data_IF_129864461631
#
_entry.id   IF_129864461631
#
_cell.length_a   1.000
_cell.length_b   1.000
_cell.length_c   1.000
_cell.angle_alpha   90.00
_cell.angle_beta   90.00
_cell.angle_gamma   90.00
#
_symmetry.space_group_name_H-M   'P 1'
#
loop_
_entity.id
_entity.type
_entity.pdbx_description
1 polymer ?
#
# COMPACT_ATOMS: atom_id res chain seq x y z
N UNK A 1 6.36 8.78 3.21
CA UNK A 1 4.84 9.23 3.04
C UNK A 1 4.35 9.18 4.13
N UNK A 2 3.82 10.09 4.69
CA UNK A 2 2.66 9.47 6.26
C UNK A 2 1.63 9.39 5.88
N UNK A 3 1.03 8.29 6.78
CA UNK A 3 -0.22 7.79 7.01
C UNK A 3 -1.60 8.84 5.83
N UNK A 4 -1.32 9.70 6.44
CA UNK A 4 -2.11 10.77 5.90
C UNK A 4 -2.30 10.95 4.36
N UNK A 5 -1.08 11.01 3.48
CA UNK A 5 -0.92 11.23 2.38
C UNK A 5 -1.54 9.69 1.78
N UNK A 6 -1.27 8.88 2.22
CA UNK A 6 -2.23 7.28 1.50
C UNK A 6 -3.48 7.61 2.00
N UNK A 7 -4.30 7.71 3.10
CA UNK A 7 -5.96 7.94 2.98
C UNK A 7 -6.00 8.59 2.30
N UNK A 8 -5.54 10.43 2.09
CA UNK A 8 -5.92 10.67 1.25
C UNK A 8 -6.14 10.55 -0.24
N UNK A 9 -5.29 9.72 -0.81
CA UNK A 9 -5.02 9.16 -2.18
C UNK A 9 -6.18 8.21 -2.09
N UNK A 10 -6.29 6.95 -1.05
CA UNK A 10 -7.18 6.00 -1.37
C UNK A 10 -8.73 6.82 -1.35
N UNK A 11 -9.08 7.60 -0.84
CA UNK A 11 -10.08 8.22 -0.76
C UNK A 11 -10.68 8.98 -2.05
N UNK A 12 -9.64 10.00 -2.54
CA UNK A 12 -9.68 10.60 -3.88
C UNK A 12 -9.81 8.90 -5.18
N UNK A 13 -9.14 8.28 -5.00
CA UNK A 13 -9.42 6.88 -6.08
C UNK A 13 -10.69 6.29 -5.92
N UNK A 14 -11.45 6.27 -4.11
CA UNK A 14 -12.80 5.68 -4.27
C UNK A 14 -13.78 6.69 -4.61
N UNK A 15 -13.96 8.07 -4.63
CA UNK A 15 -14.28 8.99 -5.10
C UNK A 15 -14.64 8.37 -6.63
N UNK A 16 -13.11 8.82 -7.28
CA UNK A 16 -13.55 8.69 -9.08
C UNK A 16 -13.94 6.67 -9.10
N UNK A 17 -13.29 5.67 -8.54
CA UNK A 17 -13.93 4.63 -9.01
C UNK A 17 -15.29 4.37 -9.01
N UNK A 18 -15.99 4.78 -7.48
CA UNK A 18 -17.37 4.42 -6.57
C UNK A 18 -18.32 5.06 -6.69
N UNK A 19 -17.90 6.86 -6.84
CA UNK A 19 -18.53 8.09 -6.69
C UNK A 19 -18.84 8.12 -5.19
N UNK A 20 -18.15 7.26 -4.21
CA UNK A 20 -18.32 7.86 -2.74
C UNK A 20 -16.87 7.31 -1.84
N UNK A 21 -16.75 8.03 -0.87
CA UNK A 21 -15.27 7.65 -0.05
C UNK A 21 -15.87 7.70 1.25
N UNK A 22 -15.78 6.58 2.13
CA UNK A 22 -15.30 6.73 3.87
C UNK A 22 -14.54 6.81 4.45
N UNK A 23 -14.14 6.98 5.34
CA UNK A 23 -12.91 6.31 6.14
C UNK A 23 -12.92 5.54 6.68
N UNK A 24 -13.96 4.51 6.92
CA UNK A 24 -13.73 2.97 7.60
C UNK A 24 -13.80 2.31 6.48
N UNK A 25 -14.14 2.73 5.10
CA UNK A 25 -13.71 1.73 3.99
C UNK A 25 -12.49 2.28 3.48
N UNK A 26 -11.69 3.49 3.57
CA UNK A 26 -10.13 3.81 3.40
C UNK A 26 -9.76 2.98 4.47
N UNK A 27 -9.89 3.01 5.82
CA UNK A 27 -8.49 2.42 6.29
C UNK A 27 -8.87 0.97 6.72
N UNK A 28 -10.00 0.38 6.03
CA UNK A 28 -10.26 -0.95 5.26
C UNK A 28 -9.21 -1.86 4.08
N UNK A 29 -9.52 -0.94 3.41
CA UNK A 29 -8.71 -1.22 1.84
C UNK A 29 -7.55 -1.34 2.16
N UNK A 30 -6.84 0.02 2.99
CA UNK A 30 -5.59 0.07 3.23
C UNK A 30 -4.95 -1.27 4.35
N UNK A 31 -5.56 -1.76 5.48
CA UNK A 31 -5.58 -3.26 6.09
C UNK A 31 -5.65 -4.18 5.59
N UNK A 32 -6.77 -4.61 4.13
CA UNK A 32 -6.51 -5.56 3.11
C UNK A 32 -5.27 -5.48 2.38
N UNK A 33 -5.03 -4.33 1.76
CA UNK A 33 -4.06 -4.35 0.84
C UNK A 33 -2.55 -4.28 1.76
N UNK A 34 -1.99 -4.55 2.80
CA UNK A 34 -1.10 -5.33 3.75
C UNK A 34 -1.21 -7.00 4.30
N UNK A 35 -2.56 -7.30 4.01
CA UNK A 35 -2.71 -8.77 4.84
C UNK A 35 -2.42 -9.25 3.28
N UNK A 36 -3.02 -8.84 2.31
CA UNK A 36 -2.78 -9.69 0.78
C UNK A 36 -1.23 -9.78 0.17
N UNK A 37 -0.91 -10.93 0.14
CA UNK A 37 -0.15 -11.65 -0.55
C UNK A 37 0.52 -10.99 -2.02
N UNK A 38 -0.18 -10.60 -2.54
CA UNK A 38 0.42 -10.38 -3.71
C UNK A 38 -0.88 -9.21 -4.02
N UNK A 39 -0.94 -8.39 -5.56
CA UNK A 39 -1.87 -7.42 -6.11
C UNK A 39 -2.50 -8.16 -6.59
N UNK A 40 -2.14 -9.53 -7.29
CA UNK A 40 -3.71 -10.33 -7.97
C UNK A 40 -4.61 -11.03 -6.74
N UNK A 41 -4.09 -11.31 -5.92
CA UNK A 41 -5.09 -11.27 -4.28
C UNK A 41 -5.82 -10.32 -4.02
N UNK A 42 -5.36 -9.21 -3.96
CA UNK A 42 -6.00 -8.00 -3.61
C UNK A 42 -6.85 -7.77 -4.57
N UNK A 43 -6.44 -7.90 -5.93
CA UNK A 43 -8.15 -7.69 -6.71
C UNK A 43 -8.83 -8.57 -6.66
N UNK A 44 -8.85 -9.73 -6.55
CA UNK A 44 -9.83 -10.52 -6.38
C UNK A 44 -10.75 -10.20 -4.78
N UNK A 45 -9.72 -10.22 -3.91
CA UNK A 45 -10.67 -9.37 -2.43
C UNK A 45 -11.48 -8.16 -2.99
N UNK A 46 -11.33 -7.54 -4.09
CA UNK A 46 -11.55 -5.99 -4.63
C UNK A 46 -13.11 -6.05 -4.64
N UNK A 47 -12.74 -6.88 -6.18
CA UNK A 47 -14.46 -7.69 -6.35
C UNK A 47 -15.15 -8.64 -5.79
N UNK A 48 -14.70 -9.34 -4.84
CA UNK A 48 -15.93 -9.78 -3.83
C UNK A 48 -16.22 -8.79 -2.98
N UNK A 49 -15.76 -7.70 -2.90
CA UNK A 49 -15.91 -6.32 -1.86
C UNK A 49 -16.83 -5.34 -2.55
N UNK A 50 -17.45 -5.84 -3.79
CA UNK A 50 -18.01 -5.48 -4.86
C UNK A 50 -17.69 -4.43 -6.01
N UNK A 51 -16.56 -4.10 -6.40
CA UNK A 51 -15.64 -3.49 -7.10
C UNK A 51 -15.74 -4.47 -8.62
N UNK A 52 -16.06 -3.75 -9.79
CA UNK A 52 -16.43 -4.28 -10.87
C UNK A 52 -15.00 -4.60 -11.63
N UNK A 53 -14.43 -5.59 -11.77
CA UNK A 53 -13.41 -6.50 -12.39
C UNK A 53 -12.85 -5.81 -13.52
N UNK A 54 -12.23 -4.73 -13.86
CA UNK A 54 -11.89 -3.66 -14.61
C UNK A 54 -10.26 -3.51 -14.69
N UNK A 55 -10.11 -2.56 -15.81
CA UNK A 55 -8.24 -2.27 -15.72
C UNK A 55 -8.13 -1.29 -13.87
N UNK A 56 -9.54 -0.24 -14.34
CA UNK A 56 -9.13 0.37 -13.07
C UNK A 56 -9.14 -0.19 -12.01
N UNK A 57 -10.10 -0.76 -11.77
CA UNK A 57 -9.58 -1.56 -10.19
C UNK A 57 -8.36 -2.60 -10.00
N UNK A 58 -7.78 -3.15 -11.27
CA UNK A 58 -6.31 -3.83 -10.79
C UNK A 58 -5.20 -2.67 -10.92
N UNK A 59 -5.40 -1.42 -12.03
CA UNK A 59 -4.51 -0.72 -11.70
C UNK A 59 -4.06 0.11 -9.75
N UNK A 60 -5.76 0.33 -9.47
CA UNK A 60 -6.08 0.77 -8.44
C UNK A 60 -5.24 -0.09 -7.36
N UNK A 61 -5.59 -1.73 -7.37
CA UNK A 61 -4.90 -2.35 -6.35
C UNK A 61 -3.43 -2.76 -6.67
N UNK A 62 -2.99 -2.71 -7.71
CA UNK A 62 -1.48 -2.50 -7.93
C UNK A 62 -0.87 -1.52 -7.60
N UNK A 63 -1.62 -0.20 -7.14
CA UNK A 63 -0.99 1.36 -6.59
C UNK A 63 -1.24 1.34 -5.56
N UNK A 64 -2.08 0.80 -4.82
CA UNK A 64 -2.42 0.57 -3.28
C UNK A 64 -1.64 -0.07 -2.29
N UNK A 65 -1.38 -1.53 -2.85
CA UNK A 65 -0.49 -2.83 -2.85
C UNK A 65 0.61 -1.60 -2.56
N UNK A 66 1.53 -1.26 -3.63
CA UNK A 66 2.46 -0.70 -3.69
C UNK A 66 2.76 0.61 -2.42
N UNK A 67 2.10 1.66 -2.09
CA UNK A 67 1.80 2.50 -1.38
C UNK A 67 1.40 2.17 0.03
N UNK A 68 0.81 1.09 0.31
CA UNK A 68 0.21 0.79 1.68
C UNK A 68 1.70 0.10 2.45
N UNK A 69 2.05 1.25 4.00
CA UNK A 69 3.19 0.86 4.50
C UNK A 69 3.34 -0.87 4.48
N UNK A 70 3.88 -1.77 4.03
CA UNK A 70 4.59 -3.06 4.44
C UNK A 70 5.62 -3.12 5.29
N UNK A 71 5.77 -4.11 6.22
CA UNK A 71 7.25 -4.27 6.74
C UNK A 71 7.80 -4.53 5.82
N UNK A 72 8.77 -3.97 5.60
CA UNK A 72 10.27 -3.78 4.43
C UNK A 72 10.58 -4.93 5.63
N UNK A 73 10.46 -6.71 5.12
CA UNK A 73 11.80 -7.33 6.34
C UNK A 73 13.14 -6.35 5.86
N UNK A 74 13.55 -5.81 7.26
CA UNK A 74 14.40 -4.94 7.68
C UNK A 74 15.33 -5.12 7.25
N UNK A 75 16.26 -4.41 5.85
CA UNK A 75 17.60 -4.01 5.73
C UNK A 75 18.04 -3.05 6.77
N UNK A 76 18.11 -4.38 7.62
CA UNK A 76 19.19 -3.35 8.87
C UNK A 76 21.01 -3.11 8.37
N UNK A 77 20.34 -2.08 7.47
CA UNK A 77 21.72 -1.42 7.43
C UNK A 77 22.36 -0.96 8.82
N UNK A 78 22.93 -1.89 9.61
CA UNK A 78 24.07 -1.03 10.46
C UNK A 78 25.19 -0.63 9.48
N UNK A 79 25.96 0.29 9.90
CA UNK A 79 27.06 0.77 9.03
C UNK A 79 27.87 -0.15 10.36
N UNK A 80 28.38 -1.25 10.27
CA UNK A 80 29.20 -1.85 10.95
C UNK A 80 30.02 -0.70 10.42
N UNK A 81 30.89 0.19 10.87
CA UNK A 81 31.90 1.04 10.59
C UNK A 81 33.45 0.45 11.79
N UNK A 82 33.61 -0.61 10.14
CA UNK A 82 34.74 -1.22 10.73
C UNK A 82 35.63 -0.76 9.42
N UNK A 83 36.84 -0.18 9.90
CA UNK A 83 38.41 -0.27 9.38
C UNK A 83 38.68 1.06 9.49
N UNK A 84 39.26 1.46 11.25
CA UNK A 84 40.96 1.34 10.60
C UNK A 84 41.85 2.69 10.65
N UNK A 85 42.45 2.82 11.64
CA UNK A 85 43.87 3.47 11.08
C UNK A 85 44.15 5.08 10.36
N UNK A 86 44.25 6.09 11.40
CA UNK A 86 45.13 6.90 11.12
C UNK A 86 46.42 6.95 12.02
N UNK A 87 47.21 6.34 11.44
CA UNK A 87 48.45 6.63 12.19
C UNK A 87 49.39 7.84 11.71
N UNK A 88 49.84 9.03 12.25
CA UNK A 88 51.24 10.00 12.20
C UNK A 88 50.56 10.41 13.44
#
# INVERSE_FOLDING_TARGET
MGSNDLNTWVSDKLMVLLGFSQTAVVQYLIAMAKQSKSPGELVRELVECGFSLSGDTRAFAEEIYARAPRKTPGVNVRPSMTLVLFSE
#
